data_IF_941244629926
#
_entry.id   IF_941244629926
#
_cell.length_a   1.000
_cell.length_b   1.000
_cell.length_c   1.000
_cell.angle_alpha   90.00
_cell.angle_beta   90.00
_cell.angle_gamma   90.00
#
_symmetry.space_group_name_H-M   'P 1'
#
loop_
_entity.id
_entity.type
_entity.pdbx_description
1 polymer ?
#
# COMPACT_ATOMS: atom_id res chain seq x y z
N UNK A 1 -14.79 -9.95 -35.07
CA UNK A 1 -15.71 -11.15 -34.24
C UNK A 1 -14.25 -11.81 -33.62
N UNK A 2 -13.94 -11.01 -32.57
CA UNK A 2 -12.43 -11.88 -31.25
C UNK A 2 -12.96 -12.76 -30.75
N UNK A 3 -12.35 -13.86 -30.95
CA UNK A 3 -12.69 -15.54 -30.07
C UNK A 3 -12.15 -14.46 -29.07
N UNK A 4 -13.27 -15.18 -27.94
CA UNK A 4 -12.79 -15.16 -26.52
C UNK A 4 -11.87 -16.20 -26.23
N UNK A 5 -10.57 -15.79 -25.53
CA UNK A 5 -9.76 -17.04 -25.07
C UNK A 5 -9.69 -17.97 -24.29
N UNK A 6 -10.59 -17.19 -23.23
CA UNK A 6 -10.89 -17.86 -21.60
C UNK A 6 -9.85 -17.59 -20.97
N UNK A 7 -9.11 -16.50 -21.17
CA UNK A 7 -7.71 -16.04 -20.66
C UNK A 7 -7.92 -14.66 -19.84
N UNK A 8 -9.37 -14.06 -19.68
CA UNK A 8 -9.69 -12.87 -19.12
C UNK A 8 -9.21 -13.38 -17.14
N UNK A 9 -8.25 -12.96 -17.00
CA UNK A 9 -7.66 -13.23 -15.22
C UNK A 9 -8.74 -11.89 -14.71
N UNK A 10 -9.56 -12.71 -13.64
CA UNK A 10 -9.82 -11.19 -13.27
C UNK A 10 -8.98 -10.09 -12.66
N UNK A 11 -9.49 -9.34 -13.03
CA UNK A 11 -8.63 -7.69 -12.43
C UNK A 11 -8.25 -7.55 -10.70
N UNK A 12 -7.50 -7.94 -10.23
CA UNK A 12 -7.57 -8.52 -8.37
C UNK A 12 -7.76 -6.74 -8.11
N UNK A 13 -6.89 -5.78 -8.68
CA UNK A 13 -7.73 -4.53 -8.36
C UNK A 13 -9.13 -3.97 -8.77
N UNK A 14 -9.77 -4.37 -9.60
CA UNK A 14 -11.24 -4.40 -10.03
C UNK A 14 -12.23 -5.29 -9.05
N UNK A 15 -11.66 -6.46 -8.29
CA UNK A 15 -12.36 -7.51 -7.55
C UNK A 15 -12.50 -6.62 -6.40
N UNK A 16 -11.47 -6.25 -5.59
CA UNK A 16 -11.23 -5.65 -4.18
C UNK A 16 -12.43 -4.05 -3.93
N UNK A 17 -12.03 -3.76 -5.35
CA UNK A 17 -13.34 -1.93 -5.51
C UNK A 17 -14.51 -2.99 -5.92
N UNK A 18 -14.81 -3.49 -6.25
CA UNK A 18 -16.58 -4.28 -6.25
C UNK A 18 -16.57 -4.65 -4.92
N UNK A 19 -15.91 -5.36 -4.48
CA UNK A 19 -15.94 -5.96 -2.79
C UNK A 19 -16.12 -4.93 -1.91
N UNK A 20 -15.26 -3.56 -2.14
CA UNK A 20 -15.35 -2.88 -1.25
C UNK A 20 -16.69 -2.12 -1.15
N UNK A 21 -17.07 -1.36 -3.05
CA UNK A 21 -18.05 -0.83 -3.02
C UNK A 21 -19.65 -1.39 -2.42
N UNK A 22 -19.71 -2.84 -2.59
CA UNK A 22 -20.70 -3.48 -2.15
C UNK A 22 -20.56 -3.60 -0.99
N UNK A 23 -19.88 -3.71 0.09
CA UNK A 23 -19.50 -3.76 1.20
C UNK A 23 -20.02 -2.78 2.00
N UNK A 24 -19.73 -1.39 1.48
CA UNK A 24 -19.68 -0.21 2.25
C UNK A 24 -21.01 -0.03 1.96
N UNK A 25 -21.94 0.02 0.15
CA UNK A 25 -22.93 0.34 0.03
C UNK A 25 -24.70 -0.52 0.77
N UNK A 26 -24.49 -1.61 0.55
CA UNK A 26 -25.35 -3.09 0.55
C UNK A 26 -24.71 -3.38 1.90
N UNK A 27 -24.00 -3.36 2.46
CA UNK A 27 -23.76 -4.21 4.11
C UNK A 27 -23.70 -3.30 5.63
N UNK A 28 -22.55 -2.06 4.86
CA UNK A 28 -22.49 -1.24 6.50
C UNK A 28 -23.36 -1.12 7.03
N UNK A 29 -24.54 -0.03 6.11
CA UNK A 29 -25.63 0.79 6.52
C UNK A 29 -26.72 -0.11 7.04
N UNK A 30 -26.61 -1.87 7.52
CA UNK A 30 -27.34 -2.46 8.21
C UNK A 30 -27.01 -3.32 9.47
N UNK A 31 -25.29 -3.13 9.92
CA UNK A 31 -24.64 -3.47 10.87
C UNK A 31 -24.57 -2.09 11.50
N UNK A 32 -24.52 -2.03 12.99
CA UNK A 32 -24.49 -1.61 13.92
C UNK A 32 -23.21 -1.85 14.95
N UNK A 33 -22.86 -0.81 15.86
CA UNK A 33 -21.62 -1.22 17.13
C UNK A 33 -20.34 -1.65 16.24
N UNK A 34 -19.66 -2.62 17.21
CA UNK A 34 -18.91 -3.06 16.83
C UNK A 34 -18.70 -3.87 14.85
N UNK A 35 -19.51 -4.59 15.29
CA UNK A 35 -19.76 -5.28 13.49
C UNK A 35 -19.40 -4.28 12.54
N UNK A 36 -20.19 -3.11 12.90
CA UNK A 36 -20.30 -1.27 11.95
C UNK A 36 -18.85 -1.19 11.65
N UNK A 37 -18.25 -1.29 12.75
CA UNK A 37 -16.68 -0.41 12.81
C UNK A 37 -15.69 -1.25 12.33
N UNK A 38 -15.77 -2.81 12.03
CA UNK A 38 -15.37 -3.79 11.63
C UNK A 38 -15.40 -3.96 10.31
N UNK A 39 -16.61 -3.99 9.83
CA UNK A 39 -16.72 -3.83 8.31
C UNK A 39 -15.98 -2.49 7.78
N UNK A 40 -15.65 -1.52 8.34
CA UNK A 40 -15.55 -0.43 7.85
C UNK A 40 -13.44 -0.46 7.56
N UNK A 41 -13.37 -1.26 8.97
CA UNK A 41 -11.84 -1.58 8.86
C UNK A 41 -11.44 -2.61 7.42
N UNK A 42 -12.21 -3.58 7.17
CA UNK A 42 -12.18 -4.09 6.35
C UNK A 42 -12.03 -3.56 5.03
N UNK A 43 -13.08 -2.53 4.68
CA UNK A 43 -13.47 -1.56 3.25
C UNK A 43 -11.79 -0.81 3.56
N UNK A 44 -11.28 -0.33 4.45
CA UNK A 44 -10.17 0.17 4.52
C UNK A 44 -9.04 -0.78 3.83
N UNK A 45 -8.76 -2.08 4.61
CA UNK A 45 -8.02 -2.81 3.84
C UNK A 45 -7.93 -2.82 2.81
N UNK A 46 -8.93 -3.31 2.17
CA UNK A 46 -9.60 -3.38 0.51
C UNK A 46 -8.71 -2.18 -0.59
N UNK A 47 -9.26 -1.14 0.56
CA UNK A 47 -8.73 0.26 -0.54
C UNK A 47 -6.73 0.30 -0.65
N UNK A 48 -6.38 -0.31 0.46
CA UNK A 48 -5.08 -0.23 0.55
C UNK A 48 -4.49 -1.50 0.09
N UNK A 49 -5.20 -2.78 -0.43
CA UNK A 49 -4.62 -3.51 -0.91
C UNK A 49 -4.99 -3.25 -2.55
N UNK A 50 -5.75 -2.79 -3.32
CA UNK A 50 -6.56 -1.82 -4.52
C UNK A 50 -5.29 -1.20 -4.57
N UNK A 51 -4.82 -0.29 -3.76
CA UNK A 51 -3.76 0.94 -4.66
C UNK A 51 -2.16 0.10 -4.86
N UNK A 52 -1.99 -0.72 -3.87
CA UNK A 52 -1.04 -2.00 -3.50
C UNK A 52 -0.60 -2.19 -5.25
N UNK A 53 -1.77 -2.45 -5.55
CA UNK A 53 -1.91 -3.40 -6.89
C UNK A 53 -1.77 -2.75 -7.94
N UNK A 54 -1.94 -1.50 -7.92
CA UNK A 54 -1.84 -0.83 -8.90
C UNK A 54 -0.79 0.27 -9.29
N UNK A 55 -0.36 0.68 -7.74
CA UNK A 55 1.08 1.38 -7.93
C UNK A 55 2.15 0.32 -8.14
N UNK A 56 2.26 -0.86 -7.53
CA UNK A 56 3.15 -2.39 -7.51
C UNK A 56 3.86 -1.72 -6.61
N UNK A 57 5.12 -2.74 -6.89
CA UNK A 57 6.29 -1.93 -5.62
C UNK A 57 7.47 -1.32 -6.26
N UNK A 58 7.87 -0.89 -7.94
CA UNK A 58 8.62 -0.73 -8.41
C UNK A 58 9.24 0.67 -7.48
N UNK A 59 8.62 1.62 -7.07
CA UNK A 59 9.49 2.87 -6.20
C UNK A 59 9.85 2.70 -4.93
N UNK A 60 8.90 1.81 -4.22
CA UNK A 60 9.44 0.89 -2.46
C UNK A 60 11.12 0.07 -2.78
N UNK A 61 10.76 -0.74 -4.51
CA UNK A 61 12.19 -1.55 -4.55
C UNK A 61 13.55 -1.01 -5.25
N UNK A 62 13.26 0.25 -5.91
CA UNK A 62 14.37 1.50 -6.17
C UNK A 62 15.04 2.03 -4.68
N UNK A 63 13.83 2.41 -4.23
CA UNK A 63 14.67 2.67 -2.56
C UNK A 63 14.94 2.05 -1.78
N UNK A 64 14.49 0.79 -1.85
CA UNK A 64 15.31 -0.24 -0.86
C UNK A 64 16.78 -0.53 -1.87
N UNK A 65 16.51 -0.73 -2.78
CA UNK A 65 17.99 -1.17 -3.50
C UNK A 65 19.00 -0.17 -3.07
N UNK A 66 18.46 1.10 -2.61
CA UNK A 66 19.48 2.64 -2.82
C UNK A 66 19.79 2.29 -1.33
N UNK A 67 19.08 1.73 -0.47
CA UNK A 67 19.48 1.72 1.75
C UNK A 67 19.99 0.44 1.57
N UNK A 68 20.30 -0.79 0.47
CA UNK A 68 21.11 -1.75 0.63
C UNK A 68 20.45 -2.76 2.26
N UNK A 69 21.25 -3.35 2.95
CA UNK A 69 20.71 -4.45 3.22
C UNK A 69 19.97 -3.33 5.02
N UNK A 70 18.78 -4.03 5.10
CA UNK A 70 18.41 -3.02 6.48
C UNK A 70 18.76 -3.20 8.12
N UNK A 71 19.59 -4.21 7.96
CA UNK A 71 20.12 -4.72 9.20
C UNK A 71 21.39 -3.71 9.16
N UNK A 72 22.54 -4.08 8.50
CA UNK A 72 23.57 -3.13 8.41
C UNK A 72 22.97 -1.61 7.97
N UNK A 73 22.11 -1.08 7.76
CA UNK A 73 21.38 0.36 7.95
C UNK A 73 21.33 0.43 8.81
N UNK A 74 20.56 -0.15 9.58
CA UNK A 74 20.15 -0.33 11.29
C UNK A 74 21.17 0.08 11.96
N UNK A 75 22.11 -0.88 11.86
CA UNK A 75 23.15 -0.95 12.74
C UNK A 75 23.81 0.82 12.64
N UNK A 76 24.08 1.09 11.39
CA UNK A 76 24.80 2.41 10.73
C UNK A 76 24.21 3.67 11.20
N UNK A 77 22.88 3.55 11.14
CA UNK A 77 21.97 4.75 11.76
C UNK A 77 21.94 4.85 13.75
N UNK A 78 22.06 3.69 13.84
CA UNK A 78 21.81 3.70 15.62
C UNK A 78 23.60 3.86 16.14
N UNK A 79 24.85 3.59 15.12
CA UNK A 79 26.04 3.78 15.66
C UNK A 79 26.43 5.32 15.40
N UNK A 80 25.16 5.72 14.44
CA UNK A 80 25.60 7.36 14.05
C UNK A 80 26.26 7.66 12.97
N UNK A 81 26.50 6.16 12.16
CA UNK A 81 26.80 6.54 10.97
C UNK A 81 26.79 7.33 9.53
N UNK A 82 25.40 7.28 9.81
CA UNK A 82 24.08 8.06 8.52
C UNK A 82 24.08 9.36 9.15
N UNK A 83 24.65 9.73 10.05
CA UNK A 83 24.43 10.55 10.62
C UNK A 83 25.13 12.39 9.43
N UNK A 84 24.07 13.33 9.23
CA UNK A 84 24.43 13.75 7.68
C UNK A 84 24.81 13.25 6.40
N UNK A 85 24.19 12.06 6.55
CA UNK A 85 24.09 11.22 5.03
C UNK A 85 22.96 11.62 4.54
N UNK A 86 23.16 12.65 3.28
CA UNK A 86 21.70 12.92 2.47
C UNK A 86 21.09 12.44 2.08
N UNK A 87 22.08 11.36 1.29
CA UNK A 87 21.90 10.50 0.24
C UNK A 87 21.20 9.23 0.99
N UNK A 88 21.24 8.55 1.91
CA UNK A 88 20.40 7.81 2.47
C UNK A 88 19.14 8.40 3.55
N UNK A 89 19.31 9.66 3.70
CA UNK A 89 17.85 10.57 4.14
C UNK A 89 16.95 10.34 3.09
N UNK A 90 17.94 11.19 2.12
CA UNK A 90 16.63 11.01 0.93
C UNK A 90 16.00 9.83 0.35
N UNK A 91 16.61 8.53 0.35
CA UNK A 91 16.15 7.28 0.35
C UNK A 91 15.26 6.91 1.29
N UNK A 92 15.45 6.89 2.49
CA UNK A 92 14.52 6.64 3.33
C UNK A 92 12.99 7.73 2.95
N UNK A 93 13.28 8.98 3.19
CA UNK A 93 11.97 10.02 2.84
C UNK A 93 11.45 9.01 1.42
N UNK A 94 12.48 8.96 0.52
CA UNK A 94 11.23 8.29 -0.95
C UNK A 94 10.54 6.99 -0.66
N UNK A 95 11.38 6.30 0.34
CA UNK A 95 10.24 4.92 0.60
C UNK A 95 9.15 5.08 1.93
N UNK A 96 9.53 6.29 2.62
CA UNK A 96 8.21 6.85 3.73
C UNK A 96 7.04 7.16 2.87
N UNK A 97 7.61 7.86 1.48
CA UNK A 97 6.27 8.57 1.08
C UNK A 97 5.77 7.84 -0.02
N UNK A 98 6.61 6.66 -0.40
CA UNK A 98 5.78 5.36 -1.56
C UNK A 98 4.84 4.44 -0.73
N UNK A 99 5.11 4.35 0.72
CA UNK A 99 4.51 3.34 1.39
C UNK A 99 3.27 3.96 1.88
N UNK A 100 3.49 5.73 2.67
CA UNK A 100 2.20 6.64 2.57
C UNK A 100 1.24 6.62 1.66
N UNK A 101 1.75 7.03 0.11
CA UNK A 101 0.85 7.52 -1.19
C UNK A 101 -0.32 5.91 -0.82
N UNK A 102 -0.22 4.29 -0.34
CA UNK A 102 -0.28 3.01 -0.29
C UNK A 102 -1.40 3.58 1.16
N UNK A 103 -0.85 3.20 1.92
CA UNK A 103 -1.33 2.77 3.06
C UNK A 103 -2.27 3.98 4.00
N UNK A 104 -1.68 5.42 3.67
CA UNK A 104 -2.00 6.75 4.06
C UNK A 104 -2.02 7.95 3.14
N UNK A 105 -2.83 7.95 2.43
CA UNK A 105 -2.15 8.67 1.47
C UNK A 105 -2.26 10.21 1.90
N UNK A 106 -3.36 10.65 2.53
CA UNK A 106 -3.71 11.72 3.63
C UNK A 106 -2.35 12.50 4.16
N UNK A 107 -1.19 11.61 4.08
CA UNK A 107 -0.08 11.91 5.22
C UNK A 107 0.76 12.79 3.94
N UNK A 108 0.14 12.27 2.55
CA UNK A 108 1.78 12.88 1.62
C UNK A 108 0.94 13.57 0.58
N UNK A 109 0.01 14.41 1.09
CA UNK A 109 -1.24 14.96 0.01
C UNK A 109 -2.50 15.53 0.69
#
# INVERSE_FOLDING_TARGET
MTRWDGTERPDAAGLLEIARATLLADIVPKLEGDARFKALMAANAMAIAQRALREGSGAIDAALARLGDPTALCAAIRAGQADNDAETAAALLALAEARCRVSAPKAVG
#
